data_IF_614173456121
#
_entry.id   IF_614173456121
#
_cell.length_a   1.000
_cell.length_b   1.000
_cell.length_c   1.000
_cell.angle_alpha   90.00
_cell.angle_beta   90.00
_cell.angle_gamma   90.00
#
_symmetry.space_group_name_H-M   'P 1'
#
loop_
_entity.id
_entity.type
_entity.pdbx_description
1 polymer ?
#
# COMPACT_ATOMS: atom_id res chain seq x y z
N UNK A 1 10.76 -11.24 -43.89
CA UNK A 1 10.61 -12.08 -43.06
C UNK A 1 10.86 -11.60 -41.64
N UNK A 2 9.94 -11.31 -40.97
CA UNK A 2 9.53 -10.90 -39.55
C UNK A 2 9.72 -11.42 -38.88
N UNK A 3 10.25 -10.76 -37.75
CA UNK A 3 11.33 -11.67 -36.93
C UNK A 3 11.60 -10.30 -35.42
N UNK A 4 10.64 -9.15 -35.01
CA UNK A 4 11.00 -8.26 -34.25
C UNK A 4 10.05 -8.20 -33.23
N UNK A 5 8.94 -8.98 -32.96
CA UNK A 5 7.67 -8.81 -32.21
C UNK A 5 6.91 -9.67 -31.69
N UNK A 6 8.33 -10.59 -31.16
CA UNK A 6 8.09 -11.42 -29.42
C UNK A 6 8.76 -10.89 -28.74
N UNK A 7 9.63 -9.52 -28.62
CA UNK A 7 10.21 -9.70 -27.22
C UNK A 7 9.56 -8.61 -26.22
N UNK A 8 8.32 -7.71 -26.97
CA UNK A 8 7.18 -6.44 -26.08
C UNK A 8 6.53 -7.49 -25.79
N UNK A 9 5.65 -8.49 -25.60
CA UNK A 9 4.68 -9.29 -24.97
C UNK A 9 5.08 -9.25 -23.18
N UNK A 10 6.36 -9.77 -22.93
CA UNK A 10 6.78 -9.83 -22.00
C UNK A 10 7.13 -8.26 -20.67
N UNK A 11 7.98 -7.41 -21.68
CA UNK A 11 8.05 -6.10 -21.45
C UNK A 11 6.58 -5.37 -20.83
N UNK A 12 5.39 -5.63 -21.76
CA UNK A 12 4.38 -4.79 -21.95
C UNK A 12 3.77 -5.88 -20.54
N UNK A 13 3.82 -6.60 -20.14
CA UNK A 13 3.34 -7.52 -18.96
C UNK A 13 4.28 -6.68 -17.68
N UNK A 14 5.37 -6.07 -17.66
CA UNK A 14 5.82 -5.54 -16.85
C UNK A 14 5.39 -4.45 -16.69
N UNK A 15 5.39 -3.95 -17.50
CA UNK A 15 4.98 -2.18 -17.40
C UNK A 15 3.42 -2.59 -17.19
N UNK A 16 2.56 -3.52 -17.10
CA UNK A 16 1.31 -3.22 -16.83
C UNK A 16 1.41 -3.93 -15.11
N UNK A 17 2.14 -4.42 -14.92
CA UNK A 17 2.15 -4.87 -13.45
C UNK A 17 2.67 -3.65 -12.77
N UNK A 18 3.72 -2.89 -13.19
CA UNK A 18 4.25 -1.92 -12.62
C UNK A 18 3.17 -0.71 -12.22
N UNK A 19 2.57 -0.28 -13.53
CA UNK A 19 1.56 0.77 -13.52
C UNK A 19 0.38 0.45 -12.34
N UNK A 20 -0.19 -0.75 -12.26
CA UNK A 20 -0.55 -0.97 -11.06
C UNK A 20 -0.17 -0.65 -9.70
N UNK A 21 0.85 -0.98 -9.73
CA UNK A 21 1.86 -0.83 -8.89
C UNK A 21 2.02 0.08 -7.97
N UNK A 22 2.29 1.22 -9.44
CA UNK A 22 2.62 2.83 -9.33
C UNK A 22 1.25 3.65 -9.12
N UNK A 23 -0.01 2.96 -9.30
CA UNK A 23 -1.39 3.76 -8.71
C UNK A 23 -1.57 3.63 -7.68
N UNK A 24 -0.76 2.40 -6.98
CA UNK A 24 -1.37 1.66 -5.94
C UNK A 24 -0.24 2.87 -4.71
N UNK A 25 0.66 2.87 -5.11
CA UNK A 25 1.34 3.40 -4.51
C UNK A 25 1.29 5.29 -4.45
N UNK A 26 0.57 5.72 -5.73
CA UNK A 26 0.46 6.51 -5.62
C UNK A 26 -1.27 7.18 -4.89
N UNK A 27 -2.17 6.27 -5.02
CA UNK A 27 -2.63 6.18 -3.94
C UNK A 27 -2.37 6.38 -2.31
N UNK A 28 -1.73 5.45 -1.81
CA UNK A 28 -1.09 5.39 -0.67
C UNK A 28 -0.23 7.02 -0.42
N UNK A 29 0.32 7.56 -1.17
CA UNK A 29 1.42 8.86 -0.86
C UNK A 29 -0.10 9.81 -0.48
N UNK A 30 -1.02 10.01 -1.67
CA UNK A 30 -1.87 11.31 -1.21
C UNK A 30 -2.73 10.68 0.00
N UNK A 31 -3.00 9.39 0.39
CA UNK A 31 -3.39 9.40 1.81
C UNK A 31 -2.73 9.49 2.66
N UNK A 32 -1.29 9.43 2.93
CA UNK A 32 -0.08 9.48 3.65
C UNK A 32 0.01 11.04 3.86
N UNK A 33 -0.22 12.48 2.30
CA UNK A 33 -0.18 13.51 2.62
C UNK A 33 -1.32 13.89 3.33
N UNK A 34 -2.84 13.69 2.67
CA UNK A 34 -3.54 13.41 4.32
C UNK A 34 -3.50 13.18 5.45
N UNK A 35 -2.94 12.51 5.74
CA UNK A 35 -2.35 12.03 7.39
C UNK A 35 -1.48 13.22 7.75
N UNK A 36 -0.20 13.52 7.10
CA UNK A 36 0.51 14.53 7.75
C UNK A 36 -0.29 15.57 7.65
N UNK A 37 -0.70 16.27 6.55
CA UNK A 37 -1.70 17.23 7.05
C UNK A 37 -2.72 17.47 8.12
N UNK A 38 -3.51 16.79 8.21
CA UNK A 38 -4.43 16.11 9.64
C UNK A 38 -3.54 15.74 10.91
N UNK A 39 -2.07 16.30 10.82
CA UNK A 39 -0.80 16.15 12.31
C UNK A 39 -0.94 14.83 13.00
N UNK A 40 -0.99 13.52 12.20
CA UNK A 40 -0.87 12.42 11.91
C UNK A 40 -1.99 12.27 12.58
N UNK A 41 -3.00 12.27 12.68
CA UNK A 41 -4.57 12.12 13.09
C UNK A 41 -4.72 10.57 12.91
N UNK A 42 -4.92 10.23 13.41
CA UNK A 42 -5.42 8.30 13.77
C UNK A 42 -6.27 8.20 12.59
N UNK A 43 -7.18 9.19 12.96
CA UNK A 43 -8.77 8.49 11.94
C UNK A 43 -8.61 8.33 10.28
N UNK A 44 -7.18 9.26 10.23
CA UNK A 44 -7.06 8.98 8.80
C UNK A 44 -6.28 7.83 8.28
N UNK A 45 -5.56 7.03 8.89
CA UNK A 45 -5.23 5.77 9.07
C UNK A 45 -6.48 4.80 8.86
N UNK A 46 -5.27 3.83 7.44
CA UNK A 46 -6.23 2.86 6.44
C UNK A 46 -6.60 1.83 7.98
N UNK A 47 -7.71 1.69 7.92
CA UNK A 47 -8.29 0.43 8.48
C UNK A 47 -8.96 -1.16 8.40
N UNK A 48 -8.64 -2.40 8.72
CA UNK A 48 -9.57 -3.33 8.50
C UNK A 48 -8.90 -3.90 6.84
N UNK A 49 -9.74 -3.82 6.20
CA UNK A 49 -9.62 -4.44 4.67
C UNK A 49 -8.71 -3.73 3.85
N UNK A 50 -8.58 -2.05 3.92
CA UNK A 50 -7.91 -1.18 3.30
C UNK A 50 -6.49 -1.69 4.02
N UNK A 51 -6.06 -1.46 4.88
CA UNK A 51 -4.66 -1.69 5.56
C UNK A 51 -3.89 -3.41 5.34
N UNK A 52 -4.78 -4.61 5.16
CA UNK A 52 -4.45 -5.70 4.90
C UNK A 52 -4.53 -5.70 3.28
N UNK A 53 -4.98 -4.84 2.43
CA UNK A 53 -4.95 -4.62 0.90
C UNK A 53 -3.33 -3.95 0.85
N UNK A 54 -2.98 -3.00 1.87
CA UNK A 54 -1.75 -2.28 1.74
C UNK A 54 -1.18 -3.40 1.58
N UNK A 55 -1.14 -4.02 2.84
CA UNK A 55 0.40 -5.12 3.66
C UNK A 55 0.38 -6.27 2.40
N UNK A 56 -0.76 -6.73 1.83
CA UNK A 56 -0.60 -8.08 1.14
C UNK A 56 0.15 -7.25 -0.66
N UNK A 57 0.06 -6.18 -0.82
CA UNK A 57 0.28 -5.43 -1.98
C UNK A 57 1.70 -5.13 -1.48
N UNK A 58 2.10 -4.36 -0.26
CA UNK A 58 3.83 -4.32 -0.18
C UNK A 58 4.33 -5.35 -0.21
N UNK A 59 3.89 -6.55 0.14
CA UNK A 59 4.86 -7.58 0.35
C UNK A 59 4.79 -8.47 -1.24
N UNK A 60 4.19 -7.94 -2.58
CA UNK A 60 4.57 -8.52 -3.73
C UNK A 60 5.05 -7.44 -4.23
N UNK A 61 4.84 -6.28 -3.89
CA UNK A 61 4.96 -5.20 -5.10
C UNK A 61 6.50 -4.94 -5.55
N UNK A 62 6.61 -4.69 -6.92
CA UNK A 62 8.41 -4.46 -7.07
C UNK A 62 8.87 -3.33 -7.27
N UNK A 63 7.64 -2.23 -6.02
CA UNK A 63 8.25 -0.79 -5.95
C UNK A 63 8.35 -0.54 -4.53
N UNK A 64 9.77 -0.06 -4.44
CA UNK A 64 10.22 0.18 -2.85
C UNK A 64 9.90 1.74 -2.60
N UNK A 65 8.81 1.47 -1.21
CA UNK A 65 8.17 2.53 -0.26
C UNK A 65 9.18 3.05 0.30
N UNK A 66 8.91 4.41 0.58
CA UNK A 66 9.54 5.34 1.32
C UNK A 66 9.53 4.81 2.67
N UNK A 67 10.38 5.97 3.73
CA UNK A 67 10.06 6.06 5.28
C UNK A 67 8.73 6.47 5.68
N UNK A 68 8.02 7.63 4.82
CA UNK A 68 7.24 8.00 5.59
C UNK A 68 5.59 7.13 4.89
N UNK A 69 5.47 6.25 3.90
CA UNK A 69 4.58 5.43 3.63
C UNK A 69 4.60 4.18 4.63
N UNK A 70 6.29 3.63 4.92
CA UNK A 70 5.89 2.45 5.83
C UNK A 70 5.58 2.84 7.45
N UNK A 71 6.10 4.23 7.83
CA UNK A 71 5.52 4.66 9.04
C UNK A 71 3.91 4.72 8.88
N UNK A 72 3.41 5.44 8.18
CA UNK A 72 1.69 5.55 8.22
C UNK A 72 1.28 3.80 7.84
N UNK A 73 1.84 3.06 7.25
CA UNK A 73 1.20 1.39 7.26
C UNK A 73 1.81 1.37 8.95
N UNK A 74 2.74 0.90 9.46
CA UNK A 74 2.91 0.65 10.72
C UNK A 74 2.23 1.13 11.75
N UNK A 75 1.72 2.57 12.04
CA UNK A 75 1.17 3.49 12.76
C UNK A 75 -0.23 2.70 12.26
N UNK A 76 -0.99 2.35 11.52
CA UNK A 76 -2.16 1.77 11.25
C UNK A 76 -2.22 0.30 11.45
N UNK A 77 -1.25 0.14 11.08
CA UNK A 77 -1.22 -1.32 12.03
C UNK A 77 -1.17 -2.03 13.65
N UNK A 78 -0.80 -0.79 14.33
CA UNK A 78 -0.65 -0.21 15.58
C UNK A 78 -1.98 -0.32 16.36
N UNK A 79 -2.68 0.62 15.72
CA UNK A 79 -4.13 1.03 15.66
C UNK A 79 -4.87 -0.06 15.45
N UNK A 80 -4.90 -0.99 14.39
CA UNK A 80 -5.99 -2.43 14.28
C UNK A 80 -5.81 -3.31 15.83
N UNK A 81 -3.90 -3.50 15.83
CA UNK A 81 -3.95 -4.13 16.98
C UNK A 81 -4.00 -4.04 18.42
N UNK A 82 -4.33 -2.35 18.92
CA UNK A 82 -4.77 -1.91 19.17
C UNK A 82 -6.62 -1.96 19.67
N UNK A 83 -6.83 -1.89 18.88
CA UNK A 83 -8.45 -1.88 18.86
C UNK A 83 -9.17 -3.55 18.88
N UNK A 84 -8.01 -4.57 18.66
CA UNK A 84 -8.33 -5.79 18.48
C UNK A 84 -8.01 -6.43 20.16
N UNK A 85 -7.10 -5.74 20.59
CA UNK A 85 -6.79 -6.02 22.34
C UNK A 85 -7.82 -5.46 23.14
N UNK A 86 -8.08 -4.50 22.87
CA UNK A 86 -9.85 -3.66 23.48
C UNK A 86 -10.75 -4.86 23.64
N UNK A 87 -11.09 -5.45 22.36
CA UNK A 87 -12.12 -6.31 21.79
C UNK A 87 -11.59 -7.57 22.43
N UNK A 88 -10.76 -8.09 22.91
CA UNK A 88 -10.15 -9.65 23.41
C UNK A 88 -10.34 -9.39 24.95
N UNK A 89 -10.16 -8.11 25.30
CA UNK A 89 -10.35 -7.88 26.79
C UNK A 89 -11.93 -7.81 27.28
N UNK A 90 -12.88 -7.81 26.62
CA UNK A 90 -14.85 -7.47 26.73
C UNK A 90 -14.93 -8.76 26.07
N UNK A 91 -14.57 -9.74 25.91
CA UNK A 91 -15.32 -11.43 25.94
C UNK A 91 -14.91 -12.19 26.74
#
# INVERSE_FOLDING_TARGET
HDALVTGWDRLAGWIGESRTDLRRRAALSIALAEWEEADRNADYLPGGEQLQRYEAWRSGASVALTVHEIAYLDDARKRQDAAEDIERTRQ
#
